data_IF_483234105114
#
_entry.id   IF_483234105114
#
_cell.length_a   1.000
_cell.length_b   1.000
_cell.length_c   1.000
_cell.angle_alpha   90.00
_cell.angle_beta   90.00
_cell.angle_gamma   90.00
#
_symmetry.space_group_name_H-M   'P 1'
#
loop_
_entity.id
_entity.type
_entity.pdbx_description
1 polymer ?
#
# COMPACT_ATOMS: atom_id res chain seq x y z
N UNK A 1 -6.92 6.61 12.70
CA UNK A 1 -8.25 6.25 11.91
C UNK A 1 -8.48 4.58 12.51
N UNK A 2 -10.05 3.80 13.06
CA UNK A 2 -10.12 3.04 13.77
C UNK A 2 -9.33 0.91 12.78
N UNK A 3 -8.82 0.62 13.27
CA UNK A 3 -8.10 -0.23 12.42
C UNK A 3 -8.82 -1.15 11.38
N UNK A 4 -10.69 -1.42 12.06
CA UNK A 4 -11.25 -2.44 11.04
C UNK A 4 -12.18 -1.55 10.36
N UNK A 5 -12.01 -0.13 10.61
CA UNK A 5 -12.73 0.65 9.11
C UNK A 5 -11.63 0.58 8.01
N UNK A 6 -10.20 0.90 8.78
CA UNK A 6 -9.16 1.17 7.32
C UNK A 6 -8.68 -0.25 6.78
N UNK A 7 -8.83 -1.43 7.74
CA UNK A 7 -8.65 -2.74 6.75
C UNK A 7 -9.66 -3.43 6.09
N UNK A 8 -10.70 -2.72 6.52
CA UNK A 8 -12.11 -3.01 5.42
C UNK A 8 -11.65 -2.15 3.95
N UNK A 9 -11.28 -1.13 4.36
CA UNK A 9 -11.68 0.50 3.16
C UNK A 9 -10.02 -0.50 1.92
N UNK A 10 -9.12 -1.02 2.66
CA UNK A 10 -7.80 -1.67 1.96
C UNK A 10 -7.94 -2.75 1.10
N UNK A 11 -8.31 -3.96 2.06
CA UNK A 11 -9.21 -5.20 1.20
C UNK A 11 -9.56 -4.80 0.27
N UNK A 12 -10.87 -3.73 0.30
CA UNK A 12 -11.89 -3.45 -1.17
C UNK A 12 -10.86 -2.85 -2.08
N UNK A 13 -10.35 -2.07 -1.49
CA UNK A 13 -8.93 -1.13 -2.81
C UNK A 13 -8.33 -2.24 -3.09
N UNK A 14 -7.34 -2.76 -2.46
CA UNK A 14 -6.60 -3.84 -2.84
C UNK A 14 -7.10 -4.95 -4.09
N UNK A 15 -8.14 -5.58 -3.23
CA UNK A 15 -8.73 -6.22 -4.14
C UNK A 15 -9.27 -5.94 -5.46
N UNK A 16 -10.03 -4.34 -5.58
CA UNK A 16 -10.21 -4.12 -6.75
C UNK A 16 -9.14 -3.52 -7.98
N UNK A 17 -8.15 -2.34 -7.39
CA UNK A 17 -7.08 -2.30 -7.77
C UNK A 17 -5.97 -2.89 -8.51
N UNK A 18 -5.97 -4.17 -7.98
CA UNK A 18 -4.17 -4.58 -7.67
C UNK A 18 -5.37 -6.34 -7.92
N UNK A 19 -5.31 -6.72 -7.64
CA UNK A 19 -5.63 -8.24 -7.87
C UNK A 19 -7.15 -8.34 -8.86
N UNK A 20 -7.75 -7.31 -9.44
CA UNK A 20 -8.90 -7.47 -10.37
C UNK A 20 -8.62 -7.01 -11.37
N UNK A 21 -7.66 -6.46 -11.22
CA UNK A 21 -7.20 -4.77 -12.68
C UNK A 21 -5.95 -5.30 -12.90
N UNK A 22 -5.13 -5.34 -12.16
CA UNK A 22 -3.23 -5.49 -12.55
C UNK A 22 -2.80 -6.50 -11.94
N UNK A 23 -3.08 -7.46 -10.89
CA UNK A 23 -2.48 -8.47 -10.91
C UNK A 23 -3.36 -9.98 -10.97
N UNK A 24 -2.29 -10.77 -11.43
CA UNK A 24 -2.61 -12.10 -11.69
C UNK A 24 -2.95 -12.94 -10.61
N UNK A 25 -2.31 -12.89 -9.50
CA UNK A 25 -2.47 -13.06 -7.75
C UNK A 25 -3.40 -12.42 -7.10
N UNK A 26 -3.76 -13.21 -5.78
CA UNK A 26 -4.23 -12.18 -4.78
C UNK A 26 -3.05 -11.67 -3.78
N UNK A 27 -3.61 -10.54 -3.68
CA UNK A 27 -2.62 -9.86 -2.34
C UNK A 27 -3.61 -10.29 -0.95
N UNK A 28 -2.16 -10.40 0.12
CA UNK A 28 -2.42 -10.31 1.50
C UNK A 28 -3.63 -9.74 1.55
N UNK A 29 -4.58 -9.98 2.56
CA UNK A 29 -5.99 -9.42 2.77
C UNK A 29 -5.39 -9.65 4.66
N UNK A 30 -6.25 -8.32 5.42
CA UNK A 30 -6.38 -8.23 6.97
C UNK A 30 -7.81 -8.53 7.62
N UNK A 31 -8.44 -8.56 6.24
CA UNK A 31 -10.12 -9.52 6.70
C UNK A 31 -10.47 -10.56 5.55
N UNK A 32 -10.98 -12.04 6.77
CA UNK A 32 -11.15 -13.43 6.50
C UNK A 32 -12.33 -13.35 5.56
N UNK A 33 -13.46 -12.35 5.92
CA UNK A 33 -14.52 -12.17 4.41
C UNK A 33 -14.05 -11.95 3.35
N UNK A 34 -14.36 -12.21 2.23
CA UNK A 34 -14.18 -12.31 1.02
C UNK A 34 -14.69 -10.87 0.54
N UNK A 35 -13.85 -10.35 -0.20
CA UNK A 35 -14.32 -8.86 -0.85
C UNK A 35 -14.94 -9.48 -1.94
N UNK A 36 -16.37 -8.79 -2.72
CA UNK A 36 -16.86 -8.88 -3.51
C UNK A 36 -17.03 -7.49 -4.43
N UNK A 37 -15.67 -6.64 -4.53
CA UNK A 37 -15.55 -5.89 -5.41
C UNK A 37 -15.28 -6.09 -7.00
N UNK A 38 -16.34 -6.16 -7.63
CA UNK A 38 -16.32 -7.18 -8.71
C UNK A 38 -16.73 -6.80 -9.85
N UNK A 39 -16.76 -6.31 -11.07
CA UNK A 39 -17.27 -5.61 -12.30
C UNK A 39 -17.11 -4.21 -12.27
N UNK A 40 -17.53 -3.44 -13.46
CA UNK A 40 -16.94 -2.13 -14.07
C UNK A 40 -15.25 -2.63 -14.78
N UNK A 41 -14.68 -3.29 -14.68
CA UNK A 41 -13.44 -3.23 -14.76
C UNK A 41 -12.86 -2.50 -16.27
N UNK A 42 -13.51 -3.04 -17.75
CA UNK A 42 -13.29 -1.90 -18.68
C UNK A 42 -13.26 -0.67 -18.22
N UNK A 43 -14.73 0.02 -17.55
CA UNK A 43 -14.85 1.21 -16.98
C UNK A 43 -13.52 1.68 -16.06
N UNK A 44 -13.20 0.80 -15.15
CA UNK A 44 -12.02 1.08 -14.09
C UNK A 44 -10.87 0.97 -15.43
N UNK A 45 -10.56 0.50 -16.24
CA UNK A 45 -9.56 0.66 -16.60
C UNK A 45 -9.12 1.79 -17.93
N UNK A 46 -10.42 2.50 -18.41
CA UNK A 46 -10.80 3.62 -18.88
C UNK A 46 -10.83 5.23 -18.24
N UNK A 47 -10.62 4.56 -16.98
CA UNK A 47 -11.07 5.95 -16.06
C UNK A 47 -9.40 5.85 -15.89
N UNK A 48 -8.80 4.61 -15.22
CA UNK A 48 -7.12 4.77 -14.99
C UNK A 48 -6.51 5.38 -16.27
N UNK A 49 -6.75 5.28 -17.79
CA UNK A 49 -6.13 5.78 -18.48
C UNK A 49 -6.05 7.51 -18.83
N UNK A 50 -7.78 7.69 -18.15
CA UNK A 50 -7.34 9.06 -18.38
C UNK A 50 -6.74 9.54 -17.19
N UNK A 51 -6.04 9.19 -15.98
CA UNK A 51 -5.65 9.26 -15.20
C UNK A 51 -4.17 9.90 -15.27
N UNK A 52 -3.97 8.27 -15.96
CA UNK A 52 -2.50 8.66 -16.09
C UNK A 52 -2.08 9.57 -17.12
N UNK A 53 -2.79 9.76 -18.79
CA UNK A 53 -2.61 10.22 -20.04
C UNK A 53 -3.07 11.86 -19.92
N UNK A 54 -3.82 12.26 -18.73
CA UNK A 54 -3.99 13.31 -18.17
C UNK A 54 -2.70 14.42 -18.43
N UNK A 55 -2.39 15.63 -18.86
CA UNK A 55 -1.15 16.62 -18.47
C UNK A 55 -2.07 17.52 -17.36
N UNK A 56 -1.03 17.75 -16.89
CA UNK A 56 -0.88 18.94 -15.46
C UNK A 56 -0.25 17.81 -14.36
N UNK A 57 -1.10 18.25 -12.98
CA UNK A 57 -1.13 18.20 -11.78
C UNK A 57 -1.66 16.74 -11.50
N UNK A 58 -0.75 15.41 -10.86
CA UNK A 58 -0.97 14.56 -10.33
C UNK A 58 -2.32 14.71 -9.45
N UNK A 59 -2.44 15.69 -8.67
CA UNK A 59 -3.42 15.99 -8.07
C UNK A 59 -4.58 15.87 -7.91
N UNK A 60 -4.90 17.02 -9.12
CA UNK A 60 -5.73 17.07 -10.29
C UNK A 60 -6.43 15.87 -10.86
N UNK A 61 -5.57 15.33 -11.43
CA UNK A 61 -5.87 13.78 -12.20
C UNK A 61 -6.95 13.13 -10.74
N UNK A 62 -6.17 12.72 -9.80
CA UNK A 62 -6.52 12.09 -8.68
C UNK A 62 -8.20 12.56 -8.51
N UNK A 63 -7.91 13.70 -8.16
CA UNK A 63 -9.52 13.91 -7.59
C UNK A 63 -10.74 13.93 -8.72
N UNK A 64 -10.10 14.01 -10.17
CA UNK A 64 -11.13 13.93 -11.51
C UNK A 64 -11.25 12.21 -10.76
N UNK A 65 -10.16 11.47 -11.14
CA UNK A 65 -10.84 10.10 -11.18
C UNK A 65 -11.65 9.53 -9.77
N UNK A 66 -11.05 9.88 -8.22
CA UNK A 66 -12.26 10.08 -7.26
C UNK A 66 -13.33 10.01 -7.64
N UNK A 67 -14.03 11.52 -8.16
CA UNK A 67 -14.79 11.67 -8.63
C UNK A 67 -15.57 10.42 -9.47
N UNK A 68 -14.99 10.33 -10.16
CA UNK A 68 -15.49 9.08 -11.22
C UNK A 68 -15.50 7.91 -10.54
N UNK A 69 -14.58 7.67 -9.94
CA UNK A 69 -14.73 5.67 -9.18
C UNK A 69 -16.22 6.26 -8.23
N UNK A 70 -16.39 7.19 -7.15
CA UNK A 70 -17.63 7.03 -6.58
C UNK A 70 -18.61 7.16 -6.77
N UNK A 71 -19.06 7.50 -8.56
CA UNK A 71 -20.50 7.32 -9.39
C UNK A 71 -20.42 6.12 -9.82
N UNK A 72 -19.03 4.72 -9.87
CA UNK A 72 -19.49 3.54 -9.98
C UNK A 72 -20.39 2.82 -9.07
N UNK A 73 -21.15 2.34 -9.99
CA UNK A 73 -22.18 1.31 -9.05
C UNK A 73 -21.73 0.61 -7.79
N UNK A 74 -20.76 0.02 -7.77
CA UNK A 74 -19.73 -0.74 -6.58
C UNK A 74 -19.78 0.17 -5.84
N UNK A 75 -18.74 1.21 -6.11
CA UNK A 75 -18.55 2.08 -4.68
C UNK A 75 -19.40 3.40 -4.32
N UNK A 76 -20.43 4.05 -5.84
CA UNK A 76 -21.60 4.26 -5.07
C UNK A 76 -22.23 3.99 -4.12
N UNK A 77 -22.95 2.66 -4.06
CA UNK A 77 -23.37 1.71 -3.62
C UNK A 77 -22.96 1.88 -2.06
N UNK A 78 -21.69 1.10 -1.86
CA UNK A 78 -20.50 0.54 -0.50
C UNK A 78 -20.08 2.30 0.15
N UNK A 79 -20.43 3.58 -0.58
CA UNK A 79 -19.86 4.73 0.13
C UNK A 79 -21.71 5.05 0.99
N UNK A 80 -22.40 4.99 0.08
CA UNK A 80 -23.95 5.44 0.76
C UNK A 80 -24.32 4.59 1.67
N UNK A 81 -23.78 3.63 2.13
CA UNK A 81 -23.85 2.93 3.12
C UNK A 81 -23.11 3.31 4.66
N UNK A 82 -22.62 3.94 4.32
CA UNK A 82 -21.07 4.16 5.37
C UNK A 82 -21.46 5.77 6.01
N UNK A 83 -21.43 5.87 7.59
CA UNK A 83 -21.21 7.03 7.99
C UNK A 83 -20.68 8.07 7.69
N UNK A 84 -21.40 9.22 7.28
CA UNK A 84 -20.31 10.25 7.08
C UNK A 84 -18.92 10.40 6.69
N UNK A 85 -18.34 10.02 8.22
CA UNK A 85 -16.92 10.11 8.58
C UNK A 85 -15.98 8.95 8.06
N UNK A 86 -16.63 7.50 7.85
CA UNK A 86 -15.80 6.29 7.33
C UNK A 86 -16.01 6.60 5.79
N UNK A 87 -17.06 7.20 5.54
CA UNK A 87 -17.05 7.63 3.71
C UNK A 87 -15.97 8.44 3.72
N UNK A 88 -15.79 9.45 4.11
CA UNK A 88 -14.40 10.67 3.70
C UNK A 88 -13.42 9.87 4.28
N UNK A 89 -13.47 8.80 5.02
CA UNK A 89 -12.13 7.66 5.03
C UNK A 89 -12.11 6.59 4.08
N UNK A 90 -13.01 6.31 3.39
CA UNK A 90 -12.42 5.82 2.24
C UNK A 90 -12.46 6.59 1.07
N UNK A 91 -12.96 7.65 0.94
CA UNK A 91 -12.18 8.70 -0.31
C UNK A 91 -10.92 8.85 -0.31
N UNK A 92 -10.41 9.43 0.99
CA UNK A 92 -9.07 9.09 1.36
C UNK A 92 -8.27 8.34 0.87
N UNK A 93 -8.92 6.82 1.54
CA UNK A 93 -7.70 5.93 1.03
C UNK A 93 -8.13 5.35 -1.17
N UNK A 94 -9.00 5.66 -1.04
CA UNK A 94 -9.35 6.05 -2.76
C UNK A 94 -7.81 6.35 -3.26
N UNK A 95 -8.32 7.46 -2.99
CA UNK A 95 -6.67 8.73 -3.52
C UNK A 95 -5.49 7.79 -3.12
N UNK A 96 -5.69 7.57 -2.41
CA UNK A 96 -3.44 6.71 -2.20
C UNK A 96 -3.79 5.50 -3.10
N UNK A 97 -4.93 4.60 -3.86
CA UNK A 97 -4.94 3.67 -4.56
C UNK A 97 -4.83 4.77 -5.86
N UNK A 98 -5.23 5.78 -6.05
CA UNK A 98 -5.58 6.63 -7.27
C UNK A 98 -4.25 7.35 -7.93
N UNK A 99 -3.49 7.71 -7.10
CA UNK A 99 -2.46 7.88 -7.51
C UNK A 99 -1.13 6.94 -7.30
N UNK A 100 -1.13 5.86 -7.00
CA UNK A 100 -0.32 4.82 -7.99
C UNK A 100 0.11 5.04 -9.32
N UNK A 101 -1.02 5.10 -10.06
CA UNK A 101 -1.47 5.19 -11.32
C UNK A 101 -0.89 6.56 -12.10
N UNK A 102 -0.82 7.50 -11.47
CA UNK A 102 -0.10 8.62 -11.68
C UNK A 102 1.33 8.59 -12.69
N UNK A 103 1.51 9.16 -13.95
CA UNK A 103 2.73 9.24 -14.18
C UNK A 103 4.27 9.51 -13.58
N UNK A 104 3.56 10.61 -12.49
CA UNK A 104 4.45 11.11 -11.82
C UNK A 104 4.64 9.87 -10.34
N UNK A 105 4.40 8.50 -10.49
CA UNK A 105 4.23 8.05 -9.19
C UNK A 105 5.56 7.40 -9.07
N UNK A 106 6.18 7.32 -9.90
CA UNK A 106 7.52 6.87 -10.36
C UNK A 106 7.88 5.22 -9.86
N UNK A 107 6.29 4.45 -9.72
CA UNK A 107 6.72 3.10 -8.96
C UNK A 107 5.84 2.38 -9.49
N UNK A 108 5.83 1.05 -9.31
CA UNK A 108 4.49 0.26 -9.76
C UNK A 108 4.55 -1.03 -8.88
N UNK A 109 3.23 -1.66 -8.42
CA UNK A 109 3.64 -2.78 -7.57
C UNK A 109 2.92 -3.78 -8.23
N UNK A 110 4.36 -4.57 -8.66
CA UNK A 110 4.40 -5.76 -8.90
C UNK A 110 4.36 -7.30 -8.64
N UNK A 111 5.05 -8.29 -9.05
CA UNK A 111 5.05 -9.17 -8.26
C UNK A 111 6.90 -9.92 -7.90
N UNK A 112 6.78 -10.74 -6.69
CA UNK A 112 8.11 -11.31 -6.57
C UNK A 112 7.64 -12.52 -6.02
N UNK A 113 8.64 -13.52 -5.98
CA UNK A 113 8.08 -15.01 -5.15
C UNK A 113 9.63 -14.96 -3.96
N UNK A 114 10.54 -14.04 -3.91
CA UNK A 114 11.43 -14.38 -2.93
C UNK A 114 11.73 -14.79 -1.72
N UNK A 115 10.66 -14.36 -0.83
CA UNK A 115 10.21 -14.61 0.65
C UNK A 115 9.83 -15.90 1.01
N UNK A 116 8.13 -15.70 -0.30
CA UNK A 116 7.84 -17.16 0.48
C UNK A 116 7.94 -17.84 -0.48
N UNK A 117 8.07 -18.40 -1.42
CA UNK A 117 8.95 -19.30 -2.62
C UNK A 117 7.37 -19.15 -3.09
N UNK A 118 6.06 -18.40 -3.23
CA UNK A 118 4.32 -18.29 -3.62
C UNK A 118 4.73 -16.78 -4.46
N UNK A 119 3.81 -16.26 -4.92
CA UNK A 119 3.73 -14.90 -5.24
C UNK A 119 3.35 -13.72 -4.77
N UNK A 120 3.84 -12.79 -4.38
CA UNK A 120 3.81 -11.70 -3.64
C UNK A 120 4.28 -10.57 -4.13
N UNK A 121 3.71 -9.50 -3.68
CA UNK A 121 3.74 -8.25 -4.69
C UNK A 121 4.85 -7.51 -3.73
N UNK A 122 5.53 -6.72 -4.42
CA UNK A 122 6.75 -5.84 -4.69
C UNK A 122 6.34 -4.40 -5.00
N UNK A 123 7.25 -3.35 -4.76
CA UNK A 123 7.11 -2.22 -5.24
C UNK A 123 8.12 -2.00 -6.14
N UNK A 124 8.37 -2.17 -7.65
CA UNK A 124 9.35 -1.50 -8.28
C UNK A 124 10.00 -0.35 -8.78
N UNK A 125 10.99 0.22 -9.04
CA UNK A 125 11.14 1.66 -9.71
C UNK A 125 10.57 1.48 -10.96
N UNK A 126 9.48 2.54 -11.46
CA UNK A 126 9.81 2.78 -13.08
C UNK A 126 10.32 4.01 -13.82
N UNK A 127 11.04 4.25 -12.65
CA UNK A 127 12.34 5.17 -13.24
C UNK A 127 13.52 5.33 -12.34
N UNK A 128 14.61 6.03 -12.86
CA UNK A 128 16.03 6.27 -12.36
C UNK A 128 14.95 7.39 -10.94
N UNK A 129 15.79 6.93 -9.92
CA UNK A 129 15.50 7.76 -8.42
C UNK A 129 16.84 8.47 -7.67
N UNK A 130 17.09 9.65 -7.53
CA UNK A 130 17.98 9.82 -6.89
C UNK A 130 18.14 9.84 -5.22
N UNK A 131 19.36 9.79 -4.74
CA UNK A 131 19.42 9.76 -3.25
C UNK A 131 18.91 10.98 -2.69
N UNK A 132 18.05 11.10 -1.75
CA UNK A 132 17.56 11.74 -1.23
C UNK A 132 15.92 12.68 -1.50
N UNK A 133 15.32 12.20 -2.79
CA UNK A 133 14.12 12.62 -3.02
C UNK A 133 13.09 11.92 -2.40
N UNK A 134 11.51 12.15 -2.27
CA UNK A 134 10.82 11.56 -1.27
C UNK A 134 9.31 10.79 -2.46
N UNK A 135 9.27 9.67 -2.11
CA UNK A 135 8.32 8.69 -3.26
C UNK A 135 7.17 8.75 -2.69
N UNK A 136 6.43 10.13 -2.19
CA UNK A 136 5.08 10.87 -2.11
C UNK A 136 3.80 10.14 -1.94
N UNK A 137 3.89 9.43 -3.01
CA UNK A 137 2.70 8.66 -4.22
C UNK A 137 3.05 7.14 -3.48
N UNK A 138 4.12 6.40 -2.72
CA UNK A 138 3.80 5.36 -2.15
C UNK A 138 3.58 5.50 -0.82
N UNK A 139 2.11 5.35 -0.13
CA UNK A 139 2.27 6.19 1.16
C UNK A 139 0.87 5.64 1.90
N UNK A 140 1.11 4.88 2.90
CA UNK A 140 -0.15 4.68 3.60
C UNK A 140 -0.65 5.22 4.75
N UNK A 141 -1.51 4.95 5.27
CA UNK A 141 -2.18 5.44 6.63
C UNK A 141 -2.00 4.50 7.62
N UNK A 142 -1.34 4.91 8.48
CA UNK A 142 -1.17 4.73 9.75
C UNK A 142 -2.62 4.67 10.85
N UNK A 143 -2.33 3.20 11.55
CA UNK A 143 -3.24 3.18 12.55
C UNK A 143 -2.96 2.42 13.64
N UNK A 144 -3.20 2.84 14.83
CA UNK A 144 -2.89 1.87 16.21
C UNK A 144 -3.75 0.59 16.14
N UNK A 145 -2.99 -0.40 16.70
CA UNK A 145 -3.04 -1.49 17.12
C UNK A 145 -3.62 -2.20 18.34
N UNK A 146 -4.97 -2.40 19.05
CA UNK A 146 -5.12 -2.94 20.22
C UNK A 146 -4.21 -4.16 20.72
N UNK A 147 -4.05 -4.50 21.61
CA UNK A 147 -2.95 -5.73 22.21
C UNK A 147 -3.94 -7.14 21.15
N UNK A 148 -5.40 -7.02 21.27
CA UNK A 148 -6.13 -7.86 20.94
C UNK A 148 -6.02 -8.01 19.44
N UNK A 149 -6.06 -7.20 18.99
CA UNK A 149 -6.02 -7.17 17.15
C UNK A 149 -4.59 -7.16 16.93
N UNK A 150 -3.60 -7.28 17.80
CA UNK A 150 -2.32 -7.48 17.50
C UNK A 150 -2.11 -8.97 17.38
N UNK A 151 -2.10 -9.19 18.81
CA UNK A 151 -2.46 -10.96 19.12
C UNK A 151 -3.16 -11.66 17.79
N UNK A 152 -4.55 -11.35 17.08
CA UNK A 152 -5.14 -12.22 16.28
C UNK A 152 -4.59 -11.77 14.96
N UNK A 153 -4.02 -10.78 14.53
CA UNK A 153 -2.86 -10.83 13.03
C UNK A 153 -2.30 -11.64 13.15
N UNK A 154 -1.36 -11.82 14.40
CA UNK A 154 -0.47 -12.95 14.47
C UNK A 154 -0.84 -14.21 14.59
N UNK A 155 -1.95 -14.73 15.27
CA UNK A 155 -2.28 -15.59 15.16
C UNK A 155 -2.79 -16.25 13.99
N UNK A 156 -2.88 -15.12 13.18
CA UNK A 156 -3.60 -15.83 11.65
C UNK A 156 -2.31 -15.56 10.46
N UNK A 157 -1.44 -15.57 10.81
CA UNK A 157 -0.26 -15.20 10.13
C UNK A 157 -0.84 -13.72 9.12
N UNK A 158 -1.42 -12.81 9.58
CA UNK A 158 -1.67 -11.43 8.94
C UNK A 158 -1.24 -10.11 9.53
N UNK A 159 -0.23 -10.48 9.70
CA UNK A 159 0.63 -8.87 10.92
C UNK A 159 1.78 -8.58 9.70
N UNK A 160 1.85 -8.92 8.59
CA UNK A 160 2.39 -8.58 7.38
C UNK A 160 3.14 -7.50 6.94
N UNK A 161 2.22 -5.96 8.23
CA UNK A 161 2.50 -4.76 7.86
C UNK A 161 2.62 -3.84 9.37
N UNK A 162 2.90 -4.51 10.03
CA UNK A 162 2.67 -4.58 11.25
C UNK A 162 4.48 -4.25 12.05
N UNK A 163 4.25 -2.77 12.23
CA UNK A 163 5.24 -2.00 13.14
C UNK A 163 5.47 -2.05 14.39
N UNK A 164 6.35 -1.87 15.12
CA UNK A 164 6.61 -0.97 16.27
C UNK A 164 7.68 0.58 16.39
N UNK A 165 6.03 1.13 16.65
CA UNK A 165 6.82 2.81 16.63
C UNK A 165 7.37 3.01 18.05
N UNK A 166 8.86 2.87 17.85
CA UNK A 166 9.23 3.51 18.92
C UNK A 166 9.01 4.65 19.64
N UNK A 167 9.04 5.58 18.72
CA UNK A 167 8.25 7.50 19.27
C UNK A 167 6.53 7.25 20.03
N UNK A 168 6.04 6.30 19.69
CA UNK A 168 4.72 6.38 19.90
C UNK A 168 4.46 5.21 20.85
N UNK A 169 5.58 3.92 21.32
CA UNK A 169 5.52 3.18 22.29
C UNK A 169 4.53 2.24 21.87
N UNK A 170 3.77 2.00 20.57
CA UNK A 170 2.52 0.96 20.47
C UNK A 170 2.76 0.55 19.33
N UNK A 171 2.12 -0.63 18.91
CA UNK A 171 2.03 -1.57 17.53
C UNK A 171 1.20 -0.37 16.73
N UNK A 172 1.78 -0.26 15.44
CA UNK A 172 0.96 0.52 14.15
C UNK A 172 1.12 -0.51 13.45
N UNK A 173 -0.35 -0.45 12.60
CA UNK A 173 -0.35 -0.91 11.65
C UNK A 173 -0.66 0.20 10.10
N UNK A 174 0.12 -0.17 9.01
CA UNK A 174 0.07 0.80 7.93
C UNK A 174 -0.61 0.07 6.77
N UNK A 175 -1.51 0.81 5.81
CA UNK A 175 -2.16 0.09 5.24
C UNK A 175 -2.43 1.35 3.74
N UNK A 176 -2.05 0.73 2.42
CA UNK A 176 -2.20 1.20 1.59
C UNK A 176 -1.29 1.00 0.36
N UNK A 177 -0.64 1.42 -0.83
CA UNK A 177 0.15 1.29 -1.65
C UNK A 177 1.61 0.77 -0.79
N UNK A 178 1.70 1.96 0.39
CA UNK A 178 3.07 1.57 1.14
C UNK A 178 3.27 0.14 1.65
N UNK A 179 2.42 -0.98 1.95
CA UNK A 179 2.11 -1.80 2.81
C UNK A 179 2.91 -2.79 2.05
N UNK A 180 3.09 -2.72 0.38
CA UNK A 180 3.86 -3.68 -0.62
C UNK A 180 5.10 -3.24 -0.47
N UNK A 181 5.92 -2.25 -0.26
CA UNK A 181 7.32 -2.08 0.33
C UNK A 181 8.25 -3.62 0.91
N UNK A 182 8.64 -4.31 0.40
CA UNK A 182 9.39 -5.33 1.27
C UNK A 182 10.57 -5.22 1.86
N UNK A 183 11.27 -5.60 2.65
CA UNK A 183 12.13 -5.61 3.39
C UNK A 183 13.72 -5.83 3.23
N UNK A 184 14.60 -5.48 3.50
CA UNK A 184 15.70 -5.61 3.09
C UNK A 184 16.79 -4.70 4.46
N UNK A 185 17.51 -5.40 4.88
CA UNK A 185 18.77 -5.20 5.41
C UNK A 185 19.42 -4.20 5.45
N UNK A 186 19.80 -3.71 3.92
CA UNK A 186 20.01 -2.82 3.21
C UNK A 186 19.86 -2.06 2.49
N UNK A 187 18.47 -1.97 2.76
CA UNK A 187 17.60 -1.17 2.35
C UNK A 187 17.57 0.34 1.44
N UNK A 188 16.94 0.23 0.21
CA UNK A 188 17.38 1.79 -0.32
C UNK A 188 16.35 2.59 -0.21
N UNK A 189 15.38 2.30 0.57
CA UNK A 189 14.46 3.69 1.22
C UNK A 189 14.44 3.47 2.77
N UNK A 190 14.28 4.56 3.32
CA UNK A 190 13.78 4.69 4.83
C UNK A 190 12.45 5.08 5.03
N UNK A 191 11.82 4.82 5.91
CA UNK A 191 10.18 5.20 6.14
C UNK A 191 10.56 6.74 6.48
N UNK A 192 9.10 7.50 5.48
CA UNK A 192 9.11 8.71 6.33
C UNK A 192 7.77 9.35 6.66
N UNK A 193 7.51 10.35 7.43
CA UNK A 193 6.30 11.00 7.60
C UNK A 193 5.97 12.14 6.85
N UNK A 194 4.88 11.95 6.04
CA UNK A 194 3.68 13.34 5.66
C UNK A 194 2.97 14.02 6.61
N UNK A 195 2.80 13.27 7.89
CA UNK A 195 2.06 13.66 9.18
C UNK A 195 1.84 12.63 9.63
N UNK A 196 1.19 12.84 11.17
CA UNK A 196 0.84 11.96 11.94
C UNK A 196 0.14 10.82 11.29
N UNK A 197 -0.28 10.67 10.82
CA UNK A 197 -1.25 9.90 10.17
C UNK A 197 -0.97 8.86 9.20
N UNK A 198 0.23 9.53 8.48
CA UNK A 198 0.56 9.26 6.76
C UNK A 198 1.85 8.86 6.71
N UNK A 199 2.49 7.48 6.14
CA UNK A 199 3.75 6.95 6.48
C UNK A 199 4.18 7.12 4.35
N UNK A 200 5.47 7.61 3.94
CA UNK A 200 5.89 7.00 2.80
C UNK A 200 6.73 6.85 2.87
N UNK A 201 8.19 7.53 2.03
CA UNK A 201 9.56 7.16 1.73
C UNK A 201 10.61 7.98 1.32
N UNK A 202 11.98 8.01 2.09
CA UNK A 202 12.30 8.66 1.17
C UNK A 202 13.92 7.68 0.62
N UNK A 203 14.42 8.01 -0.40
CA UNK A 203 15.11 7.14 -0.99
C UNK A 203 17.02 7.69 -0.48
N UNK A 204 17.17 6.10 0.12
CA UNK A 204 18.54 6.66 0.62
C UNK A 204 19.98 6.14 0.01
N UNK A 205 19.80 6.24 -1.26
CA UNK A 205 20.88 5.67 -2.55
C UNK A 205 20.30 5.66 -3.75
N UNK A 206 20.40 5.82 -4.73
CA UNK A 206 20.20 5.98 -6.16
C UNK A 206 19.34 4.51 -6.55
N UNK A 207 18.11 4.37 -7.16
CA UNK A 207 17.52 3.40 -7.51
C UNK A 207 17.24 3.33 -8.73
N UNK A 208 17.55 2.46 -9.51
CA UNK A 208 17.31 2.31 -10.93
C UNK A 208 15.84 1.71 -11.40
N UNK A 209 15.79 2.62 -12.31
CA UNK A 209 14.51 1.59 -13.36
C UNK A 209 14.55 0.13 -13.24
N UNK A 210 13.30 -0.23 -12.62
CA UNK A 210 13.44 -2.05 -12.37
C UNK A 210 14.14 -2.65 -11.42
N UNK A 211 14.52 -1.74 -10.45
CA UNK A 211 14.94 -2.38 -9.33
C UNK A 211 14.00 -2.24 -7.92
N UNK A 212 14.10 -3.15 -7.19
CA UNK A 212 13.17 -2.95 -6.38
C UNK A 212 13.34 -2.37 -5.02
N UNK A 213 12.28 -1.64 -4.76
CA UNK A 213 12.17 -0.33 -3.90
C UNK A 213 12.02 -1.09 -2.26
N UNK A 214 13.27 -0.81 -1.42
CA UNK A 214 13.15 -1.58 -0.08
C UNK A 214 13.08 -0.88 1.28
N UNK A 215 12.68 -1.31 2.44
CA UNK A 215 12.68 -0.28 3.34
C UNK A 215 13.23 -0.86 4.75
N UNK A 216 13.57 -0.67 5.74
CA UNK A 216 14.05 -1.53 6.79
C UNK A 216 13.07 -1.62 8.24
N UNK A 217 12.58 -2.49 8.15
CA UNK A 217 11.37 -2.88 9.12
C UNK A 217 11.65 -2.66 10.69
N UNK A 218 12.40 -3.00 10.81
CA UNK A 218 13.59 -3.25 12.23
C UNK A 218 14.36 -4.28 12.66
N UNK A 219 15.19 -4.61 14.00
CA UNK A 219 16.04 -5.60 14.11
C UNK A 219 15.58 -6.87 14.24
N UNK A 220 14.54 -6.80 14.61
CA UNK A 220 13.63 -8.18 15.11
C UNK A 220 12.63 -8.68 13.96
N UNK A 221 12.60 -7.91 13.00
CA UNK A 221 10.94 -7.99 12.34
C UNK A 221 10.94 -9.84 11.88
N UNK A 222 11.97 -10.42 11.79
CA UNK A 222 12.09 -11.92 11.08
C UNK A 222 12.86 -12.72 11.99
N UNK A 223 12.11 -12.59 13.81
CA UNK A 223 13.25 -13.18 14.70
C UNK A 223 13.80 -12.39 15.14
N UNK A 224 15.23 -12.90 16.05
CA UNK A 224 15.79 -12.21 17.03
C UNK A 224 17.21 -12.25 15.94
N UNK A 225 17.31 -10.47 16.32
CA UNK A 225 18.27 -10.41 15.09
C UNK A 225 18.12 -10.30 13.85
N UNK A 226 17.01 -10.72 13.05
CA UNK A 226 16.78 -11.03 11.96
C UNK A 226 17.02 -11.80 11.35
N UNK A 227 17.50 -12.91 12.17
CA UNK A 227 18.20 -14.33 11.85
C UNK A 227 17.23 -15.37 11.11
N UNK A 228 15.50 -14.80 10.82
CA UNK A 228 15.19 -15.26 9.31
C UNK A 228 14.54 -15.10 8.22
N UNK A 229 15.26 -13.96 8.27
CA UNK A 229 15.21 -12.96 6.99
C UNK A 229 15.72 -13.44 6.35
N UNK A 230 14.70 -13.38 4.68
CA UNK A 230 14.69 -14.08 3.40
C UNK A 230 15.53 -12.51 2.34
N UNK A 231 15.92 -11.37 2.77
CA UNK A 231 16.11 -10.41 1.88
C UNK A 231 17.16 -10.55 1.07
N UNK A 232 17.61 -9.81 -0.15
CA UNK A 232 18.92 -10.71 -0.95
C UNK A 232 19.85 -9.42 -0.33
N UNK A 233 20.15 -8.68 0.66
CA UNK A 233 21.32 -8.14 1.46
C UNK A 233 21.95 -9.94 2.45
N UNK A 234 20.83 -10.58 2.93
CA UNK A 234 21.26 -11.82 3.56
C UNK A 234 21.47 -12.60 2.61
N UNK A 235 21.00 -12.93 2.24
CA UNK A 235 21.70 -13.55 0.60
C UNK A 235 23.09 -14.18 0.40
N UNK A 236 23.81 -12.87 0.35
CA UNK A 236 24.89 -12.33 -0.04
C UNK A 236 26.05 -12.34 1.12
#
# INVERSE_FOLDING_TARGET
>A
MDFKILSKHDDILATYFLDNLYLWFKTVRMNSIPIRATGEQQMAVETIREIVNRPGSQTQSVKIGLKLFLEFPYFKEYVSNLPPKEARCFHHHLSRYLIMFSHQAGFEVSSTTRYTGTMEACILATRDWEAGESVDCCSGAITELTKEDDAKLKSEGRDFSVMVSTRKKCTCLFLGPARFMNHDCDANCEFTLLNSNTISFKVQRDIRCGEEMTVYYGDHYFGIDNCECRCLSCER
#
